data_IF_817989433411
#
_entry.id   IF_817989433411
#
_cell.length_a   1.000
_cell.length_b   1.000
_cell.length_c   1.000
_cell.angle_alpha   90.00
_cell.angle_beta   90.00
_cell.angle_gamma   90.00
#
_symmetry.space_group_name_H-M   'P 1'
#
loop_
_entity.id
_entity.type
_entity.pdbx_description
1 polymer ?
#
# COMPACT_ATOMS: atom_id res chain seq x y z
N UNK A 1 8.18 -69.48 -38.85
CA UNK A 1 7.70 -67.86 -38.01
C UNK A 1 7.58 -67.89 -36.97
N UNK A 2 8.66 -67.17 -36.30
CA UNK A 2 9.09 -67.06 -34.58
C UNK A 2 8.40 -65.72 -33.83
N UNK A 3 7.23 -65.77 -33.89
CA UNK A 3 6.77 -64.56 -33.12
C UNK A 3 7.57 -63.86 -31.62
N UNK A 4 7.98 -62.55 -31.62
CA UNK A 4 8.57 -62.07 -31.09
C UNK A 4 7.95 -61.78 -29.62
N UNK A 5 7.70 -61.97 -28.90
CA UNK A 5 6.67 -61.45 -27.79
C UNK A 5 7.73 -60.21 -27.08
N UNK A 6 7.70 -59.24 -27.22
CA UNK A 6 8.31 -58.48 -26.33
C UNK A 6 7.57 -58.21 -25.27
N UNK A 7 8.49 -58.45 -24.17
CA UNK A 7 8.19 -58.26 -22.94
C UNK A 7 7.91 -57.07 -22.55
N UNK A 8 6.87 -57.11 -21.95
CA UNK A 8 6.70 -55.93 -21.28
C UNK A 8 6.95 -55.67 -19.67
N UNK A 9 8.10 -55.02 -19.48
CA UNK A 9 9.01 -54.98 -18.36
C UNK A 9 8.15 -54.02 -17.05
N UNK A 10 7.24 -54.93 -16.05
CA UNK A 10 6.66 -53.29 -15.37
C UNK A 10 7.72 -52.68 -14.61
N UNK A 11 8.60 -52.54 -14.51
CA UNK A 11 9.68 -51.55 -14.05
C UNK A 11 9.82 -50.64 -14.45
N UNK A 12 10.02 -50.47 -15.70
CA UNK A 12 10.30 -49.25 -16.55
C UNK A 12 8.74 -48.41 -16.67
N UNK A 13 7.71 -48.64 -16.26
CA UNK A 13 6.45 -48.30 -16.01
C UNK A 13 6.65 -47.38 -14.54
N UNK A 14 6.93 -48.33 -13.79
CA UNK A 14 7.14 -47.71 -11.99
C UNK A 14 7.92 -46.51 -12.35
N UNK A 15 9.06 -46.53 -12.72
CA UNK A 15 10.63 -45.26 -13.01
C UNK A 15 9.63 -44.05 -13.81
N UNK A 16 9.01 -44.37 -15.05
CA UNK A 16 7.91 -43.35 -15.71
C UNK A 16 7.36 -42.79 -14.89
N UNK A 17 6.48 -43.73 -13.82
CA UNK A 17 5.43 -42.65 -13.10
C UNK A 17 6.04 -41.79 -12.04
N UNK A 18 6.89 -42.16 -11.32
CA UNK A 18 8.00 -41.69 -10.69
C UNK A 18 8.37 -40.68 -10.90
N UNK A 19 9.01 -40.31 -12.21
CA UNK A 19 9.40 -39.33 -12.55
C UNK A 19 8.28 -38.35 -13.36
N UNK A 20 7.62 -38.69 -13.53
CA UNK A 20 6.26 -37.81 -14.17
C UNK A 20 5.91 -36.81 -12.31
N UNK A 21 5.49 -37.77 -11.36
CA UNK A 21 5.24 -37.50 -10.30
C UNK A 21 5.85 -36.22 -9.82
N UNK A 22 7.33 -36.76 -9.63
CA UNK A 22 8.35 -35.49 -9.31
C UNK A 22 8.10 -34.33 -10.12
N UNK A 23 8.12 -34.31 -11.57
CA UNK A 23 7.49 -32.90 -12.45
C UNK A 23 6.51 -32.56 -11.89
N UNK A 24 6.02 -32.81 -11.61
CA UNK A 24 4.16 -32.23 -10.83
C UNK A 24 4.67 -31.33 -9.14
N UNK A 25 5.19 -32.15 -8.87
CA UNK A 25 5.59 -31.42 -7.78
C UNK A 25 6.60 -30.21 -7.68
N UNK A 26 6.80 -29.30 -8.56
CA UNK A 26 7.94 -28.55 -8.75
C UNK A 26 7.07 -26.98 -8.95
N UNK A 27 5.71 -27.03 -9.10
CA UNK A 27 5.24 -26.33 -9.52
C UNK A 27 3.99 -25.56 -8.38
N UNK A 28 4.42 -25.49 -7.38
CA UNK A 28 3.93 -24.85 -5.89
C UNK A 28 4.41 -23.60 -5.83
N UNK A 29 4.71 -22.68 -6.82
CA UNK A 29 5.54 -21.20 -6.43
C UNK A 29 3.82 -20.68 -5.92
N UNK A 30 4.48 -20.82 -4.14
CA UNK A 30 3.92 -19.70 -3.39
C UNK A 30 3.85 -18.35 -3.86
N UNK A 31 2.88 -18.25 -4.42
CA UNK A 31 2.41 -16.34 -5.13
C UNK A 31 2.12 -15.50 -3.18
N UNK A 32 3.50 -15.39 -2.96
CA UNK A 32 3.50 -14.32 -2.32
C UNK A 32 2.24 -13.15 -2.76
N UNK A 33 0.95 -13.89 -2.35
CA UNK A 33 0.10 -12.56 -2.16
C UNK A 33 0.74 -11.37 -1.31
N UNK A 34 1.21 -10.40 -2.00
CA UNK A 34 1.43 -9.45 -1.34
C UNK A 34 -0.26 -8.53 -1.09
N UNK A 35 -0.30 -8.18 0.08
CA UNK A 35 -1.42 -7.98 0.84
C UNK A 35 -1.14 -6.34 0.52
N UNK A 36 -1.56 -6.04 -0.97
CA UNK A 36 -1.35 -4.76 -1.17
C UNK A 36 -1.95 -3.96 0.12
N UNK A 37 -1.87 -3.27 0.67
CA UNK A 37 -2.14 -2.33 1.42
C UNK A 37 -2.78 -1.07 1.18
N UNK A 38 -3.89 -0.70 1.15
CA UNK A 38 -4.29 0.77 1.27
C UNK A 38 -4.08 1.62 1.79
N UNK A 39 -3.78 2.46 1.05
CA UNK A 39 -3.42 3.69 1.62
C UNK A 39 -5.03 4.84 2.32
N UNK A 40 -4.88 5.24 3.94
CA UNK A 40 -5.89 5.94 4.28
C UNK A 40 -5.75 7.19 5.21
N UNK A 41 -6.49 8.08 5.12
CA UNK A 41 -6.10 9.25 6.23
C UNK A 41 -7.37 9.51 6.63
N UNK A 42 -7.19 9.73 7.96
CA UNK A 42 -7.62 9.86 9.03
C UNK A 42 -7.63 11.02 10.21
N UNK A 43 -8.57 11.68 10.41
CA UNK A 43 -8.48 12.53 11.63
C UNK A 43 -9.46 11.79 12.94
N UNK A 44 -8.25 12.02 13.85
CA UNK A 44 -7.95 11.06 14.89
C UNK A 44 -9.00 12.35 15.93
N UNK A 45 -8.44 13.62 16.37
CA UNK A 45 -9.07 14.63 17.03
C UNK A 45 -9.31 15.70 16.28
N UNK A 46 -9.73 17.08 16.56
CA UNK A 46 -10.03 17.82 15.80
C UNK A 46 -11.01 18.64 17.02
N UNK A 47 -9.86 20.16 17.32
CA UNK A 47 -10.50 21.12 18.47
C UNK A 47 -10.17 22.40 17.70
N UNK A 48 -11.11 23.60 18.29
CA UNK A 48 -10.85 24.66 17.72
C UNK A 48 -11.28 25.45 18.91
N UNK A 49 -10.30 26.45 18.88
CA UNK A 49 -10.65 27.65 20.11
C UNK A 49 -10.11 29.41 19.80
N UNK A 50 -10.53 29.95 20.28
CA UNK A 50 -10.63 31.57 20.17
C UNK A 50 -9.40 31.60 20.99
N UNK A 51 -8.12 32.11 20.94
CA UNK A 51 -7.49 32.83 22.09
C UNK A 51 -7.22 34.43 21.35
N UNK A 52 -7.20 35.31 21.60
CA UNK A 52 -6.68 36.31 21.41
C UNK A 52 -7.49 36.96 20.13
N UNK A 53 -8.40 36.40 20.12
CA UNK A 53 -9.54 37.11 18.97
C UNK A 53 -8.99 36.13 17.89
N UNK A 54 -7.94 35.07 17.75
CA UNK A 54 -7.95 34.19 16.47
C UNK A 54 -8.15 33.07 16.72
N UNK A 55 -8.37 32.36 15.87
CA UNK A 55 -9.19 31.17 15.22
C UNK A 55 -7.76 30.28 15.31
N UNK A 56 -7.71 29.16 16.28
CA UNK A 56 -6.94 28.24 16.22
C UNK A 56 -7.57 26.60 16.19
N UNK A 57 -6.99 26.04 15.43
CA UNK A 57 -6.83 24.73 15.22
C UNK A 57 -6.10 23.76 16.04
N UNK A 58 -6.58 22.85 16.48
CA UNK A 58 -5.68 22.02 16.73
C UNK A 58 -6.09 20.51 16.23
N UNK A 59 -5.09 19.91 15.66
CA UNK A 59 -5.65 18.48 15.07
C UNK A 59 -4.74 17.55 15.00
N UNK A 60 -5.38 16.44 15.35
CA UNK A 60 -4.14 15.09 15.15
C UNK A 60 -5.22 14.20 14.13
N UNK A 61 -3.86 14.16 13.13
CA UNK A 61 -4.18 12.81 11.84
C UNK A 61 -3.11 12.00 11.96
N UNK A 62 -3.76 11.05 10.95
CA UNK A 62 -2.97 9.85 10.96
C UNK A 62 -2.78 9.09 9.98
N UNK A 63 -1.95 9.29 8.70
CA UNK A 63 -1.53 8.74 7.50
C UNK A 63 -1.09 7.73 7.51
N UNK A 64 -1.63 6.57 6.67
CA UNK A 64 -0.98 5.05 6.43
C UNK A 64 -1.04 5.29 5.16
N UNK A 65 0.50 5.20 4.39
CA UNK A 65 0.53 5.07 3.48
C UNK A 65 0.50 3.43 2.85
N UNK A 66 -0.05 4.06 1.54
CA UNK A 66 -0.09 2.16 0.28
C UNK A 66 1.18 1.74 0.49
N UNK A 67 0.81 0.46 -0.08
CA UNK A 67 2.23 0.02 -0.52
C UNK A 67 3.03 0.54 -1.43
N UNK A 68 2.02 0.71 -2.62
CA UNK A 68 2.70 1.53 -3.87
C UNK A 68 3.48 2.99 -3.29
N UNK A 69 2.76 3.20 -2.43
CA UNK A 69 3.84 4.25 -1.57
C UNK A 69 4.69 4.78 -1.05
N UNK A 70 4.95 3.41 -0.79
CA UNK A 70 6.16 3.31 0.46
C UNK A 70 7.15 2.65 -0.19
N UNK A 71 6.97 1.83 -1.31
CA UNK A 71 7.54 1.45 -1.97
C UNK A 71 8.60 2.42 -3.21
N UNK A 72 7.09 3.70 -3.51
CA UNK A 72 8.03 4.60 -4.23
C UNK A 72 9.42 5.57 -3.69
N UNK A 73 8.40 5.55 -2.27
CA UNK A 73 9.49 6.44 -0.90
C UNK A 73 10.90 5.60 -0.73
N UNK A 74 10.91 4.09 -0.95
CA UNK A 74 12.05 3.06 -0.77
C UNK A 74 12.82 3.13 -2.09
N UNK A 75 12.35 3.33 -3.22
CA UNK A 75 13.14 3.46 -4.47
C UNK A 75 13.70 5.19 -4.44
N UNK A 76 13.66 6.05 -3.30
CA UNK A 76 14.17 7.42 -3.70
C UNK A 76 12.91 8.37 -4.00
N UNK A 77 12.07 8.20 -4.21
CA UNK A 77 10.70 9.03 -4.50
C UNK A 77 10.26 9.86 -3.63
N UNK A 78 10.73 11.23 -3.56
CA UNK A 78 9.86 11.93 -2.58
C UNK A 78 7.94 12.04 -2.77
N UNK A 79 7.93 11.39 -1.49
CA UNK A 79 6.20 12.00 -1.99
C UNK A 79 5.43 13.85 -1.12
N UNK A 80 4.75 14.07 -1.74
CA UNK A 80 4.31 15.61 -1.28
C UNK A 80 3.23 15.23 -0.68
N UNK A 81 2.52 15.41 0.40
CA UNK A 81 1.14 15.45 1.13
C UNK A 81 0.68 16.95 1.34
N UNK A 82 -0.38 17.49 0.40
CA UNK A 82 -0.80 18.38 0.92
C UNK A 82 -2.46 18.39 1.71
N UNK A 83 -1.71 19.36 2.59
CA UNK A 83 -3.52 19.49 3.66
C UNK A 83 -3.90 20.44 3.62
N UNK A 84 -5.19 20.46 3.03
CA UNK A 84 -6.19 21.50 2.51
C UNK A 84 -6.97 21.91 3.53
N UNK A 85 -7.67 22.76 4.81
CA UNK A 85 -8.17 23.57 5.49
C UNK A 85 -8.91 24.38 5.37
N UNK A 86 -10.40 24.30 5.29
CA UNK A 86 -11.55 25.10 4.76
C UNK A 86 -12.36 25.65 6.00
N UNK A 87 -12.26 26.25 6.04
CA UNK A 87 -13.62 27.23 6.98
C UNK A 87 -14.56 27.71 5.96
N UNK A 88 -15.87 26.70 6.50
CA UNK A 88 -16.91 27.26 5.46
C UNK A 88 -17.92 27.53 6.21
N UNK A 89 -18.92 28.79 5.96
CA UNK A 89 -19.66 29.53 6.44
C UNK A 89 -21.21 28.41 6.28
N UNK A 90 -22.08 27.54 7.00
CA UNK A 90 -23.23 27.20 6.42
C UNK A 90 -24.49 28.50 6.37
N UNK A 91 -25.29 28.29 5.15
CA UNK A 91 -26.25 28.79 4.99
C UNK A 91 -27.52 28.36 4.81
N UNK A 92 -28.64 28.78 5.66
CA UNK A 92 -29.74 27.76 5.40
C UNK A 92 -30.65 27.94 3.56
N UNK A 93 -30.33 28.82 3.33
CA UNK A 93 -30.97 29.03 1.78
C UNK A 93 -30.05 29.44 1.13
N UNK A 94 -28.62 29.70 1.00
CA UNK A 94 -27.60 29.63 -0.09
C UNK A 94 -27.11 28.80 -0.20
N UNK A 95 -26.16 28.89 -0.90
CA UNK A 95 -24.67 27.93 -0.97
C UNK A 95 -23.63 28.45 0.24
N UNK A 96 -23.00 27.56 0.65
CA UNK A 96 -21.82 27.50 1.49
C UNK A 96 -21.04 28.42 1.05
N UNK A 97 -20.81 29.50 2.13
CA UNK A 97 -19.38 30.48 1.66
C UNK A 97 -18.24 29.82 2.53
N UNK A 98 -17.34 29.73 1.28
CA UNK A 98 -15.29 29.60 2.14
C UNK A 98 -15.06 31.30 2.44
N UNK A 99 -15.15 30.72 4.12
CA UNK A 99 -14.48 32.09 4.63
C UNK A 99 -12.58 32.10 4.76
N UNK A 100 -12.04 31.26 5.01
CA UNK A 100 -10.82 30.81 4.74
C UNK A 100 -10.16 29.50 4.34
N UNK A 101 -9.44 29.53 3.96
CA UNK A 101 -8.32 28.53 2.97
C UNK A 101 -6.74 28.29 3.41
N UNK A 102 -6.44 27.33 4.11
CA UNK A 102 -5.13 27.28 4.15
C UNK A 102 -4.68 25.78 3.61
N UNK A 103 -3.52 25.50 2.98
CA UNK A 103 -3.06 24.55 2.32
C UNK A 103 -1.48 24.98 2.72
N UNK A 104 -1.18 23.53 3.82
CA UNK A 104 -0.30 23.26 4.29
C UNK A 104 0.28 22.06 3.32
N UNK A 105 2.02 22.02 2.79
CA UNK A 105 2.17 20.86 2.17
C UNK A 105 3.89 20.62 3.07
N UNK A 106 3.50 19.09 2.83
CA UNK A 106 4.84 18.64 3.66
C UNK A 106 5.70 17.55 2.25
N UNK A 107 6.94 17.42 2.79
CA UNK A 107 7.16 16.21 2.00
C UNK A 107 7.68 15.20 2.93
N UNK A 108 7.72 13.78 2.35
CA UNK A 108 8.17 12.45 2.72
C UNK A 108 9.35 12.34 1.92
N UNK A 109 10.52 12.26 2.44
CA UNK A 109 11.79 10.98 2.44
C UNK A 109 12.05 10.24 2.76
N UNK A 110 12.39 9.14 1.84
CA UNK A 110 13.46 8.24 2.59
C UNK A 110 14.92 8.19 2.44
N UNK A 111 15.59 8.36 3.54
CA UNK A 111 17.13 7.88 3.72
C UNK A 111 17.28 6.58 4.00
N UNK A 112 18.20 6.16 2.59
CA UNK A 112 18.35 4.36 2.79
C UNK A 112 19.98 4.34 3.49
N UNK A 113 20.13 5.17 4.17
CA UNK A 113 21.71 4.86 4.97
C UNK A 113 21.46 4.93 6.11
N UNK A 114 20.29 5.44 6.68
CA UNK A 114 20.01 5.66 8.02
C UNK A 114 18.95 4.96 8.00
N UNK A 115 18.06 4.48 7.35
CA UNK A 115 16.74 3.74 7.23
C UNK A 115 15.98 4.27 7.84
N UNK A 116 15.53 5.50 7.49
CA UNK A 116 14.61 7.03 8.52
C UNK A 116 13.72 7.27 7.42
N UNK A 117 12.84 7.89 7.56
CA UNK A 117 11.92 8.54 6.98
C UNK A 117 11.72 9.98 7.36
N UNK A 118 12.03 11.53 6.59
CA UNK A 118 12.10 12.78 7.23
C UNK A 118 10.56 13.09 6.53
N UNK A 119 10.25 14.16 7.48
CA UNK A 119 8.72 15.00 6.92
C UNK A 119 9.82 16.76 7.19
N UNK A 120 9.40 17.24 6.08
CA UNK A 120 9.63 18.35 5.37
C UNK A 120 8.71 19.25 5.71
#
# INVERSE_FOLDING_TARGET
MKGKRAGFEPKAIWHACIAVLAMLAIGTGFAQDDIEREGYFEVRSASTAIVDGVHTLDARLQLVLSSEALQALESGVTLTIELQLQVIRRRSLLPDDVEAELAVRYELEYLPVSQRYIVR
#
